data_IF_097115085424
#
_entry.id   IF_097115085424
#
_cell.length_a   1.000
_cell.length_b   1.000
_cell.length_c   1.000
_cell.angle_alpha   90.00
_cell.angle_beta   90.00
_cell.angle_gamma   90.00
#
_symmetry.space_group_name_H-M   'P 1'
#
loop_
_entity.id
_entity.type
_entity.pdbx_description
1 polymer ?
#
# COMPACT_ATOMS: atom_id res chain seq x y z
N UNK A 1 2.77 -3.62 -35.24
CA UNK A 1 3.85 -3.43 -34.92
C UNK A 1 4.00 -2.23 -35.04
N UNK A 2 3.46 -1.48 -33.30
CA UNK A 2 3.01 -0.32 -33.43
C UNK A 2 4.73 0.65 -32.74
N UNK A 3 5.20 1.64 -33.33
CA UNK A 3 6.60 2.07 -32.97
C UNK A 3 6.14 3.10 -31.79
N UNK A 4 6.87 3.16 -31.06
CA UNK A 4 6.45 4.09 -29.32
C UNK A 4 7.99 4.83 -29.48
N UNK A 5 8.93 5.26 -30.24
CA UNK A 5 10.04 5.41 -30.17
C UNK A 5 10.33 7.11 -29.59
N UNK A 6 9.00 7.95 -29.61
CA UNK A 6 9.22 9.05 -29.01
C UNK A 6 8.71 9.49 -27.77
N UNK A 7 8.20 8.31 -27.09
CA UNK A 7 8.08 8.61 -25.83
C UNK A 7 9.12 8.80 -24.38
N UNK A 8 9.56 9.70 -24.16
CA UNK A 8 10.96 10.30 -23.81
C UNK A 8 10.59 9.96 -22.06
N UNK A 9 9.93 9.02 -21.80
CA UNK A 9 9.38 9.04 -20.04
C UNK A 9 9.91 7.08 -20.25
N UNK A 10 10.05 6.68 -21.30
CA UNK A 10 9.52 5.01 -20.73
C UNK A 10 10.91 4.22 -21.12
N UNK A 11 11.87 4.04 -19.43
CA UNK A 11 12.82 3.24 -20.40
C UNK A 11 12.11 1.58 -20.37
N UNK A 12 12.76 1.18 -21.82
CA UNK A 12 12.57 -0.11 -22.10
C UNK A 12 13.31 -0.99 -21.97
N UNK A 13 14.39 -0.34 -21.15
CA UNK A 13 16.03 -1.29 -20.68
C UNK A 13 15.15 -2.42 -19.92
N UNK A 14 15.19 -3.62 -20.68
CA UNK A 14 15.33 -4.73 -20.04
C UNK A 14 17.30 -5.03 -19.03
N UNK A 15 17.25 -4.15 -17.66
CA UNK A 15 18.18 -4.11 -17.34
C UNK A 15 18.33 -4.46 -15.88
N UNK A 16 17.21 -4.84 -15.61
CA UNK A 16 17.63 -6.24 -14.22
C UNK A 16 17.29 -7.54 -14.76
N UNK A 17 18.09 -7.93 -14.64
CA UNK A 17 17.36 -9.53 -15.19
C UNK A 17 17.20 -10.31 -14.06
N UNK A 18 16.08 -10.76 -14.19
CA UNK A 18 15.55 -11.69 -13.35
C UNK A 18 16.15 -12.26 -12.17
N UNK A 19 15.44 -11.81 -11.25
CA UNK A 19 16.20 -12.75 -9.63
C UNK A 19 16.39 -13.82 -9.72
N UNK A 20 15.78 -14.76 -10.62
CA UNK A 20 15.84 -15.99 -10.25
C UNK A 20 15.51 -16.58 -12.18
N UNK A 21 16.79 -17.32 -12.21
CA UNK A 21 15.82 -18.66 -13.46
C UNK A 21 15.15 -19.34 -13.67
N UNK A 22 14.12 -19.45 -14.04
CA UNK A 22 12.67 -19.94 -14.29
C UNK A 22 12.97 -21.36 -15.89
N UNK A 23 14.31 -20.99 -16.56
CA UNK A 23 14.23 -21.82 -17.41
C UNK A 23 13.65 -21.81 -18.39
N UNK A 24 12.77 -22.60 -19.15
CA UNK A 24 11.23 -22.56 -20.02
C UNK A 24 10.33 -21.35 -19.80
N UNK A 25 9.86 -21.55 -18.49
CA UNK A 25 8.53 -21.09 -17.86
C UNK A 25 8.68 -19.85 -17.98
N UNK A 26 7.32 -19.23 -18.90
CA UNK A 26 7.07 -17.48 -19.07
C UNK A 26 6.33 -17.19 -17.70
N UNK A 27 6.67 -16.77 -16.82
CA UNK A 27 6.38 -15.74 -15.60
C UNK A 27 6.24 -14.73 -16.02
N UNK A 28 5.06 -14.33 -15.61
CA UNK A 28 4.36 -13.08 -15.73
C UNK A 28 4.31 -12.11 -14.63
N UNK A 29 4.74 -10.80 -15.30
CA UNK A 29 5.04 -9.83 -13.50
C UNK A 29 3.86 -8.45 -13.97
N UNK A 30 3.41 -7.19 -13.05
CA UNK A 30 2.93 -6.92 -13.25
C UNK A 30 3.84 -5.80 -13.33
N UNK A 31 3.78 -4.57 -14.10
CA UNK A 31 4.66 -3.57 -14.12
C UNK A 31 3.52 -2.40 -14.93
N UNK A 32 3.40 -1.38 -14.22
CA UNK A 32 2.75 -0.34 -14.51
C UNK A 32 3.13 0.81 -14.14
N UNK A 33 2.83 2.15 -14.11
CA UNK A 33 3.18 3.30 -13.74
C UNK A 33 3.67 3.81 -12.65
N UNK A 34 2.21 3.04 -11.70
CA UNK A 34 1.96 2.69 -10.20
C UNK A 34 2.21 1.89 -9.48
N UNK A 35 2.62 0.65 -10.44
CA UNK A 35 2.98 -0.93 -9.53
C UNK A 35 4.02 -1.55 -10.11
N UNK A 36 4.94 -2.30 -9.33
CA UNK A 36 6.11 -2.36 -9.93
C UNK A 36 5.97 -4.22 -8.85
N UNK A 37 5.80 -4.93 -9.43
CA UNK A 37 6.26 -6.72 -8.68
C UNK A 37 7.77 -6.94 -9.01
N UNK A 38 7.96 -6.89 -7.61
CA UNK A 38 9.61 -7.14 -7.61
C UNK A 38 9.82 -8.47 -7.63
N UNK A 39 8.96 -9.73 -6.81
CA UNK A 39 8.98 -11.10 -7.15
C UNK A 39 8.33 -11.59 -8.13
N UNK A 40 8.81 -12.54 -9.20
CA UNK A 40 7.94 -13.30 -10.43
C UNK A 40 7.37 -14.27 -9.57
N UNK A 41 5.83 -14.76 -10.08
CA UNK A 41 5.27 -15.86 -8.92
C UNK A 41 5.51 -17.30 -10.35
N UNK A 42 5.92 -18.34 -10.21
CA UNK A 42 5.93 -19.27 -10.34
C UNK A 42 4.54 -20.32 -10.16
N UNK A 43 3.71 -20.16 -9.30
CA UNK A 43 2.50 -21.24 -8.99
C UNK A 43 1.38 -20.03 -8.37
N UNK A 44 0.55 -19.66 -9.68
CA UNK A 44 -0.14 -18.82 -9.25
C UNK A 44 -1.95 -19.73 -8.20
N UNK A 45 -1.79 -20.64 -8.03
CA UNK A 45 -2.39 -22.19 -7.36
C UNK A 45 -2.54 -21.92 -5.78
N UNK A 46 -1.28 -21.14 -5.59
CA UNK A 46 -1.02 -21.30 -4.38
C UNK A 46 -2.05 -20.30 -3.82
N UNK A 47 -2.63 -18.88 -4.44
CA UNK A 47 -3.57 -18.01 -3.84
C UNK A 47 -5.10 -18.62 -3.83
N UNK A 48 -5.85 -17.76 -3.04
CA UNK A 48 -7.08 -17.09 -3.38
C UNK A 48 -7.50 -16.61 -4.76
N UNK A 49 -8.19 -17.02 -5.70
CA UNK A 49 -9.00 -16.49 -6.61
C UNK A 49 -9.18 -15.01 -6.37
N UNK A 50 -9.39 -14.62 -5.01
CA UNK A 50 -9.83 -13.29 -4.70
C UNK A 50 -8.52 -12.36 -5.04
N UNK A 51 -6.99 -13.17 -4.07
CA UNK A 51 -5.78 -12.58 -4.60
C UNK A 51 -5.72 -11.92 -5.89
N UNK A 52 -6.12 -12.89 -6.97
CA UNK A 52 -5.74 -13.01 -8.33
C UNK A 52 -6.40 -11.73 -8.90
N UNK A 53 -7.75 -11.85 -8.33
CA UNK A 53 -8.51 -10.35 -9.42
C UNK A 53 -7.80 -9.51 -8.95
N UNK A 54 -7.41 -9.22 -7.30
CA UNK A 54 -7.57 -7.65 -6.75
C UNK A 54 -5.81 -7.74 -7.23
N UNK A 55 -5.13 -8.68 -7.15
CA UNK A 55 -3.70 -8.25 -7.79
C UNK A 55 -3.84 -7.67 -9.44
N UNK A 56 -4.62 -7.74 -10.15
CA UNK A 56 -5.21 -7.49 -11.43
C UNK A 56 -5.63 -6.23 -11.84
N UNK A 57 -6.72 -5.61 -10.70
CA UNK A 57 -7.35 -4.61 -10.23
C UNK A 57 -6.82 -3.51 -10.10
N UNK A 58 -6.40 -2.64 -11.28
CA UNK A 58 -5.62 -1.73 -11.44
C UNK A 58 -6.43 -0.29 -11.58
N UNK A 59 -7.71 -0.47 -10.98
CA UNK A 59 -8.53 0.65 -11.42
C UNK A 59 -8.26 2.06 -10.34
N UNK A 60 -7.78 2.09 -9.28
CA UNK A 60 -6.98 2.42 -7.92
C UNK A 60 -5.96 2.70 -8.14
N UNK A 61 -4.90 2.63 -8.88
CA UNK A 61 -3.97 2.34 -9.22
C UNK A 61 -3.20 4.21 -9.81
N UNK A 62 -2.63 4.63 -8.66
CA UNK A 62 -2.53 6.21 -8.38
C UNK A 62 -2.83 6.92 -7.42
N UNK A 63 -2.54 8.40 -8.22
CA UNK A 63 -2.64 9.30 -7.27
C UNK A 63 -4.35 9.78 -7.93
N UNK A 64 -5.16 10.02 -6.99
CA UNK A 64 -6.78 10.24 -7.31
C UNK A 64 -6.29 11.80 -7.35
N UNK A 65 -7.10 12.87 -8.21
CA UNK A 65 -7.06 14.16 -8.56
C UNK A 65 -7.82 15.08 -6.80
N UNK A 66 -7.07 16.03 -6.15
CA UNK A 66 -7.31 16.43 -5.57
C UNK A 66 -6.60 15.92 -4.32
N UNK A 67 -5.99 15.22 -3.93
CA UNK A 67 -5.40 14.07 -3.19
C UNK A 67 -5.06 15.29 -2.09
N UNK A 68 -5.42 15.28 -1.08
CA UNK A 68 -5.18 15.98 0.23
C UNK A 68 -4.36 14.97 1.60
N UNK A 69 -4.32 13.93 1.43
CA UNK A 69 -3.64 12.99 2.64
C UNK A 69 -3.08 11.64 1.65
N UNK A 70 -2.07 11.49 2.13
CA UNK A 70 -0.81 10.74 1.30
C UNK A 70 0.51 9.56 2.98
N UNK A 71 0.27 8.17 2.38
CA UNK A 71 1.20 7.58 3.55
C UNK A 71 1.83 6.91 2.42
N UNK A 72 2.96 6.00 3.80
CA UNK A 72 4.30 5.03 3.17
C UNK A 72 3.91 4.19 4.38
N UNK A 73 4.10 2.98 3.55
CA UNK A 73 4.30 1.96 5.09
C UNK A 73 5.51 0.77 3.96
N UNK A 74 5.95 0.19 4.23
CA UNK A 74 6.72 -1.17 3.89
C UNK A 74 8.15 -1.42 4.74
N UNK A 75 8.32 -2.31 4.51
CA UNK A 75 9.53 -3.44 4.63
C UNK A 75 11.04 -3.51 3.69
N UNK A 76 11.85 -3.44 4.33
CA UNK A 76 13.06 -4.04 3.13
C UNK A 76 13.83 -5.12 3.46
N UNK A 77 14.04 -5.72 4.62
CA UNK A 77 14.60 -6.32 5.10
C UNK A 77 14.89 -8.16 4.79
N UNK A 78 13.37 -8.23 3.53
CA UNK A 78 12.76 -9.33 3.36
C UNK A 78 12.27 -9.12 1.57
N UNK A 79 12.94 -8.28 1.10
CA UNK A 79 12.57 -7.58 -0.02
C UNK A 79 11.88 -6.62 0.11
N UNK A 80 12.01 -5.32 -1.19
CA UNK A 80 11.60 -4.26 -0.63
C UNK A 80 10.00 -4.52 -1.37
N UNK A 81 9.05 -4.02 -0.23
CA UNK A 81 7.83 -3.88 -0.58
C UNK A 81 7.08 -2.66 0.41
N UNK A 82 6.36 -1.91 -0.40
CA UNK A 82 5.83 -0.75 -0.17
C UNK A 82 4.79 -0.65 -0.55
N UNK A 83 4.00 -0.17 -0.01
CA UNK A 83 2.32 0.61 -0.19
C UNK A 83 2.19 1.91 0.27
N UNK A 84 2.02 2.70 -0.89
CA UNK A 84 1.53 4.39 -0.55
C UNK A 84 -0.03 4.39 -0.74
N UNK A 85 -0.79 5.08 0.12
CA UNK A 85 -1.75 5.33 -0.14
C UNK A 85 -2.12 6.84 -0.33
N UNK A 86 -2.84 7.13 -1.18
CA UNK A 86 -3.49 8.18 -1.34
C UNK A 86 -4.61 8.76 -1.42
N UNK A 87 -5.38 9.65 -0.77
CA UNK A 87 -6.85 9.95 -0.49
C UNK A 87 -7.06 11.76 -0.51
N UNK A 88 -8.57 11.53 -1.21
CA UNK A 88 -9.22 12.60 -1.03
C UNK A 88 -10.34 12.53 0.14
N UNK A 89 -10.27 13.30 1.15
CA UNK A 89 -10.73 13.35 2.14
C UNK A 89 -11.63 14.52 2.31
N UNK A 90 -12.78 14.89 2.68
CA UNK A 90 -13.49 15.72 2.86
C UNK A 90 -13.82 16.15 4.15
N UNK A 91 -13.33 17.17 4.31
CA UNK A 91 -13.26 18.20 5.25
C UNK A 91 -14.23 18.58 6.61
N UNK A 92 -15.28 18.31 5.86
CA UNK A 92 -16.88 19.12 6.76
C UNK A 92 -17.00 17.23 7.59
N UNK A 93 -17.04 16.29 6.98
CA UNK A 93 -17.37 15.17 7.06
C UNK A 93 -16.49 13.99 7.36
N UNK A 94 -15.74 14.23 7.16
CA UNK A 94 -14.15 13.42 7.26
C UNK A 94 -14.73 12.29 6.17
N UNK A 95 -14.81 12.14 4.97
CA UNK A 95 -15.36 11.31 4.28
C UNK A 95 -14.35 11.05 3.32
N UNK A 96 -13.86 9.76 3.21
CA UNK A 96 -12.83 9.78 1.86
C UNK A 96 -13.65 9.44 0.44
N UNK A 97 -13.51 10.76 0.04
CA UNK A 97 -14.21 10.44 -1.66
C UNK A 97 -14.10 10.00 -2.56
N UNK A 98 -12.33 9.43 -2.58
CA UNK A 98 -11.60 8.95 -3.40
C UNK A 98 -10.18 8.38 -2.66
N UNK A 99 -9.67 7.02 -2.67
CA UNK A 99 -8.77 6.21 -2.54
C UNK A 99 -8.00 5.40 -4.08
N UNK A 100 -6.90 5.56 -3.75
CA UNK A 100 -5.56 5.06 -5.08
C UNK A 100 -4.40 4.66 -3.72
N UNK A 101 -3.95 3.52 -4.95
CA UNK A 101 -2.37 3.22 -4.37
C UNK A 101 -1.34 3.15 -5.29
N UNK A 102 0.03 3.43 -4.91
CA UNK A 102 1.14 3.02 -5.50
C UNK A 102 1.45 1.69 -4.68
N UNK A 103 2.01 0.63 -5.85
CA UNK A 103 2.40 -0.19 -4.81
C UNK A 103 3.84 -0.78 -5.35
N UNK A 104 5.18 -1.17 -4.19
CA UNK A 104 6.07 -1.91 -4.88
C UNK A 104 6.38 -3.24 -4.15
N UNK A 105 5.72 -4.59 -5.02
CA UNK A 105 5.92 -5.86 -3.84
C UNK A 105 5.20 -6.89 -4.74
N UNK A 106 4.99 -8.18 -4.08
CA UNK A 106 4.45 -9.29 -4.86
C UNK A 106 3.16 -9.12 -4.96
N UNK A 107 2.61 -10.15 -5.26
CA UNK A 107 1.18 -10.46 -5.52
C UNK A 107 0.44 -10.10 -4.31
N UNK A 108 0.88 -11.02 -3.26
CA UNK A 108 -0.14 -10.13 -1.96
C UNK A 108 -0.40 -8.94 -1.28
N UNK A 109 1.03 -7.97 -1.78
CA UNK A 109 1.47 -6.70 -1.57
C UNK A 109 0.22 -6.11 -2.33
N UNK A 110 0.54 -6.17 -3.80
CA UNK A 110 -0.91 -5.79 -4.71
C UNK A 110 -2.30 -5.65 -4.21
N UNK A 111 -2.27 -7.38 -4.86
CA UNK A 111 -3.88 -7.35 -4.05
C UNK A 111 -3.93 -6.96 -2.33
N UNK A 112 -3.44 -6.71 -1.15
CA UNK A 112 -3.64 -5.97 -0.01
C UNK A 112 -3.82 -4.69 -0.61
N UNK A 113 -3.03 -3.98 -0.94
CA UNK A 113 -3.09 -2.54 -1.43
C UNK A 113 -4.49 -2.18 -2.23
N UNK A 114 -4.63 -2.73 -3.01
CA UNK A 114 -6.07 -3.01 -4.22
C UNK A 114 -7.32 -3.00 -3.21
N UNK A 115 -7.00 -4.16 -2.10
CA UNK A 115 -8.37 -4.41 -1.38
C UNK A 115 -8.48 -3.23 -0.21
N UNK A 116 -7.20 -2.83 0.11
CA UNK A 116 -7.51 -1.55 1.50
C UNK A 116 -8.09 -0.49 0.74
N UNK A 117 -7.84 0.20 -0.58
CA UNK A 117 -8.16 1.17 -1.19
C UNK A 117 -9.59 1.33 -1.28
N UNK A 118 -10.44 -0.32 -1.85
CA UNK A 118 -11.76 -0.78 -2.29
C UNK A 118 -12.56 -0.70 -0.93
N UNK A 119 -11.81 -1.05 0.12
CA UNK A 119 -12.72 -1.26 1.75
C UNK A 119 -12.31 0.62 2.25
N UNK A 120 -12.07 1.19 2.02
CA UNK A 120 -12.02 2.60 2.66
C UNK A 120 -12.73 3.90 1.63
N UNK A 121 -12.62 3.88 0.46
CA UNK A 121 -13.37 4.86 -0.12
C UNK A 121 -14.73 4.77 -0.15
N UNK A 122 -15.32 6.05 0.27
CA UNK A 122 -16.50 6.10 0.68
C UNK A 122 -16.96 5.83 2.34
N UNK A 123 -16.02 5.84 2.91
CA UNK A 123 -16.15 5.63 4.63
C UNK A 123 -15.82 7.03 4.83
N UNK A 124 -16.08 6.51 6.23
CA UNK A 124 -15.29 8.20 7.14
C UNK A 124 -14.14 7.56 7.55
N UNK A 125 -13.24 8.54 8.02
CA UNK A 125 -12.43 8.14 8.50
C UNK A 125 -11.80 7.21 9.47
N UNK A 126 -12.92 7.68 10.56
CA UNK A 126 -13.22 6.39 11.92
C UNK A 126 -13.32 4.88 11.37
N UNK A 127 -14.73 4.76 10.15
CA UNK A 127 -14.47 3.48 9.53
C UNK A 127 -13.62 2.87 8.93
N UNK A 128 -13.04 3.92 8.43
CA UNK A 128 -11.51 3.55 7.89
C UNK A 128 -10.44 2.90 8.89
N UNK A 129 -9.88 3.40 9.91
CA UNK A 129 -9.64 3.25 11.28
C UNK A 129 -10.04 1.58 12.03
N UNK A 130 -11.16 1.73 11.47
CA UNK A 130 -12.07 -0.09 12.33
C UNK A 130 -11.47 -0.62 11.85
N UNK A 131 -11.09 -0.53 9.83
CA UNK A 131 -10.87 -2.03 9.15
C UNK A 131 -9.53 -2.36 9.55
N UNK A 132 -9.75 -4.01 10.25
CA UNK A 132 -8.62 -4.48 10.75
C UNK A 132 -7.59 -5.87 9.68
N UNK A 133 -6.61 -6.19 10.44
CA UNK A 133 -6.05 -7.03 9.46
C UNK A 133 -6.67 -8.34 9.36
N UNK A 134 -7.97 -8.47 10.34
CA UNK A 134 -8.39 -9.56 10.26
C UNK A 134 -9.27 -9.31 9.07
N UNK A 135 -10.06 -8.76 9.16
CA UNK A 135 -10.87 -8.37 8.09
C UNK A 135 -10.22 -8.61 6.42
N UNK A 136 -9.23 -7.93 5.98
CA UNK A 136 -8.53 -7.70 5.14
C UNK A 136 -7.71 -9.74 4.92
N UNK A 137 -7.35 -9.96 5.97
CA UNK A 137 -7.13 -11.15 5.78
C UNK A 137 -8.41 -12.31 5.69
N UNK A 138 -9.52 -12.06 6.06
CA UNK A 138 -10.97 -12.86 5.67
C UNK A 138 -11.21 -12.92 4.26
N UNK A 139 -11.27 -11.45 3.98
CA UNK A 139 -11.10 -11.07 2.46
C UNK A 139 -10.33 -11.96 1.10
N UNK A 140 -9.19 -11.79 1.56
CA UNK A 140 -7.70 -11.92 0.51
C UNK A 140 -8.01 -13.46 0.76
N UNK A 141 -8.12 -14.16 1.73
CA UNK A 141 -8.43 -15.98 1.91
C UNK A 141 -6.61 -16.47 1.76
N UNK A 142 -7.24 -17.62 1.01
CA UNK A 142 -5.61 -18.52 1.45
C UNK A 142 -4.52 -17.96 0.51
N UNK A 143 -3.20 -18.09 1.09
CA UNK A 143 -1.69 -17.58 0.61
C UNK A 143 -0.96 -17.85 1.26
N UNK A 144 0.09 -18.18 0.94
CA UNK A 144 1.79 -18.19 1.35
C UNK A 144 2.02 -17.90 2.56
N UNK A 145 2.54 -18.69 3.44
CA UNK A 145 2.82 -18.45 4.31
C UNK A 145 3.73 -17.14 4.80
N UNK A 146 4.83 -17.15 4.19
CA UNK A 146 5.55 -16.08 4.10
C UNK A 146 5.33 -14.58 3.31
N UNK A 147 3.73 -14.37 3.20
CA UNK A 147 3.11 -13.75 2.62
C UNK A 147 1.95 -13.11 3.62
N UNK A 148 1.41 -13.74 4.46
CA UNK A 148 0.67 -13.36 5.91
C UNK A 148 0.92 -11.62 5.96
N UNK A 149 1.73 -11.57 5.69
CA UNK A 149 1.79 -10.33 6.96
C UNK A 149 1.75 -9.08 5.64
N UNK A 150 1.64 -9.15 4.53
CA UNK A 150 1.18 -8.12 3.24
C UNK A 150 0.04 -7.12 3.95
N UNK A 151 -1.16 -7.94 4.51
CA UNK A 151 -1.99 -6.71 4.99
C UNK A 151 -1.88 -6.05 5.84
N UNK A 152 -1.01 -6.30 6.88
CA UNK A 152 -0.55 -5.83 8.29
C UNK A 152 0.10 -4.17 7.63
N UNK A 153 0.60 -4.16 6.41
CA UNK A 153 1.08 -2.93 5.69
C UNK A 153 0.37 -1.90 5.59
N UNK A 154 -0.84 -2.58 4.28
CA UNK A 154 -2.08 -2.04 4.30
C UNK A 154 -2.99 -1.41 5.09
N UNK A 155 -3.19 -1.96 6.23
CA UNK A 155 -3.90 -1.09 7.90
C UNK A 155 -2.83 -0.05 8.26
N UNK A 156 -1.61 -0.77 8.31
CA UNK A 156 -0.46 0.52 9.26
C UNK A 156 -0.90 2.10 8.10
N UNK A 157 -1.02 1.60 6.64
CA UNK A 157 -1.12 3.03 5.52
C UNK A 157 -2.16 3.47 5.68
N UNK A 158 -3.79 3.06 6.08
CA UNK A 158 -4.33 3.46 6.12
C UNK A 158 -4.63 4.76 8.00
N UNK A 159 -3.85 4.18 8.72
CA UNK A 159 -3.74 4.87 9.74
C UNK A 159 -2.75 6.03 9.51
N UNK A 160 -1.46 5.40 8.64
CA UNK A 160 -0.49 6.52 8.34
C UNK A 160 -1.17 7.66 7.57
N UNK A 161 -2.10 7.48 6.28
CA UNK A 161 -2.96 8.51 5.50
C UNK A 161 -3.87 9.13 6.50
N UNK A 162 -4.43 8.76 7.66
CA UNK A 162 -5.47 9.63 8.21
C UNK A 162 -4.17 10.72 8.95
N UNK A 163 -3.25 10.16 9.50
CA UNK A 163 -1.91 10.74 10.60
C UNK A 163 -1.38 12.23 9.44
N UNK A 164 -1.19 11.83 8.32
CA UNK A 164 -0.57 13.00 6.96
C UNK A 164 -2.02 14.59 6.85
N UNK A 165 -2.87 13.53 7.06
CA UNK A 165 -4.35 14.08 6.61
C UNK A 165 -4.28 15.36 7.48
N UNK A 166 -4.23 15.16 9.20
CA UNK A 166 -4.49 15.73 9.86
C UNK A 166 -3.23 16.36 10.64
N UNK A 167 -1.97 16.19 10.22
CA UNK A 167 -1.08 16.75 10.30
C UNK A 167 -0.88 18.32 9.52
N UNK A 168 -1.27 18.28 8.15
CA UNK A 168 -1.59 19.18 6.91
C UNK A 168 -2.58 20.01 7.44
N UNK A 169 -3.76 19.90 8.30
CA UNK A 169 -4.73 20.82 8.76
C UNK A 169 -3.90 21.64 10.35
N UNK A 170 -2.34 20.84 10.34
CA UNK A 170 -2.31 21.68 11.43
C UNK A 170 -2.21 21.05 12.78
N UNK A 171 -2.76 19.69 12.43
CA UNK A 171 -2.52 19.28 14.33
C UNK A 171 -1.44 18.81 14.51
N UNK A 172 -1.08 18.83 15.51
CA UNK A 172 0.09 18.87 16.82
C UNK A 172 0.06 17.63 17.31
N UNK A 173 1.65 17.29 17.71
CA UNK A 173 1.61 15.68 18.22
C UNK A 173 0.68 15.32 19.60
N UNK A 174 0.29 16.25 20.34
CA UNK A 174 -0.57 16.00 21.44
C UNK A 174 -1.86 15.85 20.48
N UNK A 175 -2.52 16.28 20.12
CA UNK A 175 -3.75 15.99 18.73
C UNK A 175 -3.87 14.45 18.47
N UNK A 176 -1.98 14.22 17.89
CA UNK A 176 -2.07 12.89 17.35
C UNK A 176 -2.35 11.99 18.43
N UNK A 177 -1.37 12.05 19.78
CA UNK A 177 -1.58 11.30 21.02
C UNK A 177 -3.00 10.84 21.48
N UNK A 178 -3.70 12.34 21.65
CA UNK A 178 -4.97 11.92 22.01
C UNK A 178 -5.75 11.57 21.05
N UNK A 179 -6.04 11.49 19.77
CA UNK A 179 -7.04 11.24 18.47
C UNK A 179 -6.70 9.88 17.84
N UNK A 180 -5.66 9.56 17.16
CA UNK A 180 -4.76 8.80 16.14
C UNK A 180 -4.14 8.10 17.12
N UNK A 181 -4.21 7.16 18.26
CA UNK A 181 -3.37 6.58 18.95
C UNK A 181 -2.85 5.10 18.10
N UNK A 182 -1.45 5.50 18.01
CA UNK A 182 -0.55 4.51 17.11
C UNK A 182 0.10 3.75 18.37
N UNK A 183 -0.05 1.77 18.29
CA UNK A 183 0.37 1.09 18.69
C UNK A 183 1.83 0.99 19.11
N UNK A 184 2.67 1.86 19.46
CA UNK A 184 4.34 1.54 19.37
C UNK A 184 5.00 0.86 19.46
N UNK A 185 5.40 -0.30 18.70
CA UNK A 185 5.66 -1.52 19.19
C UNK A 185 4.94 -2.77 19.49
N UNK A 186 3.92 -2.47 19.17
CA UNK A 186 2.68 -3.56 18.67
C UNK A 186 3.12 -4.14 17.62
N UNK A 187 2.25 -5.56 17.49
CA UNK A 187 2.71 -6.27 16.18
C UNK A 187 2.88 -5.89 15.13
N UNK A 188 2.05 -5.06 14.49
CA UNK A 188 1.27 -4.18 13.13
C UNK A 188 2.61 -3.16 13.18
N UNK A 189 2.66 -2.26 13.86
CA UNK A 189 4.03 -1.38 13.78
C UNK A 189 5.01 -2.05 13.84
N UNK A 190 5.67 -3.30 14.39
CA UNK A 190 6.77 -4.03 14.11
C UNK A 190 6.90 -4.53 13.19
N UNK A 191 5.99 -4.99 12.63
CA UNK A 191 5.90 -6.10 10.79
C UNK A 191 6.16 -4.70 9.90
N UNK A 192 5.83 -3.56 10.25
CA UNK A 192 5.78 -2.08 9.07
C UNK A 192 7.45 -1.77 9.40
N UNK A 193 8.51 -2.36 8.58
CA UNK A 193 9.30 -1.68 9.32
C UNK A 193 9.79 0.05 8.80
N UNK A 194 8.98 0.65 7.92
CA UNK A 194 8.86 1.91 7.86
C UNK A 194 7.77 2.09 7.72
N UNK A 195 7.10 2.81 8.90
CA UNK A 195 5.71 3.90 8.50
C UNK A 195 5.68 5.67 8.20
N UNK A 196 5.66 5.79 7.75
CA UNK A 196 5.57 7.46 7.01
C UNK A 196 5.36 8.25 8.32
N UNK A 197 3.53 8.32 9.61
CA UNK A 197 3.20 8.65 10.25
C UNK A 197 4.13 7.92 12.10
N UNK A 198 4.92 7.25 11.47
CA UNK A 198 5.74 6.98 12.83
C UNK A 198 6.96 8.32 12.44
N UNK A 199 7.71 8.28 11.63
CA UNK A 199 8.66 8.94 10.79
C UNK A 199 8.13 10.46 11.27
N UNK A 200 6.64 11.17 10.96
CA UNK A 200 6.50 12.25 11.49
C UNK A 200 6.06 12.12 12.84
N UNK A 201 6.21 11.55 13.54
CA UNK A 201 5.96 11.30 15.34
C UNK A 201 7.28 11.71 15.51
N UNK A 202 8.44 11.00 15.34
CA UNK A 202 9.10 10.99 15.73
C UNK A 202 9.97 12.84 15.12
N UNK A 203 9.85 13.12 13.78
CA UNK A 203 10.24 14.71 13.42
C UNK A 203 9.54 15.35 14.60
N UNK A 204 8.51 15.12 14.88
CA UNK A 204 7.31 15.85 15.83
C UNK A 204 8.01 15.96 17.05
N UNK A 205 8.55 14.96 17.80
CA UNK A 205 9.14 14.75 18.90
C UNK A 205 10.51 15.40 19.18
N UNK A 206 11.43 15.05 18.14
CA UNK A 206 12.86 15.29 18.13
C UNK A 206 13.45 16.42 17.40
N UNK A 207 12.55 16.54 16.24
CA UNK A 207 13.17 17.73 15.31
C UNK A 207 13.08 19.21 15.86
N UNK A 208 13.43 19.04 16.65
CA UNK A 208 13.53 21.19 17.54
C UNK A 208 15.43 21.37 17.72
#
# INVERSE_FOLDING_TARGET
MYDYADHGNIDFSDTEPPKHDFGDAVVRVIRTRDIYQVDPEEHMDVYSERIVELAGDHRRAGIPEGCNAASMTGMSKRGERAIQLFCVIDEDGLLIKRAGFRCRGDIATIASASLITALIEGKTVDEALDVSVADLKRELGKMPADRVTRPYLAVEAVRAMVGDFFLRQGRDLAWLDANLACDEFGVNCSMCEHCSLRDQRVSLRFGK
#
